data_IF_439719521022
#
_entry.id   IF_439719521022
#
_cell.length_a   1.000
_cell.length_b   1.000
_cell.length_c   1.000
_cell.angle_alpha   90.00
_cell.angle_beta   90.00
_cell.angle_gamma   90.00
#
_symmetry.space_group_name_H-M   'P 1'
#
loop_
_entity.id
_entity.type
_entity.pdbx_description
1 polymer ?
#
# COMPACT_ATOMS: atom_id res chain seq x y z
N UNK A 1 -5.31 -4.90 31.70
CA UNK A 1 -4.34 -5.15 31.07
C UNK A 1 -3.08 -4.79 32.04
N UNK A 2 -2.38 -6.39 32.32
CA UNK A 2 -1.73 -6.29 33.36
C UNK A 2 -0.56 -5.07 33.48
N UNK A 3 -0.30 -4.91 34.29
CA UNK A 3 0.67 -3.55 34.22
C UNK A 3 1.87 -4.10 34.08
N UNK A 4 1.97 -5.36 34.38
CA UNK A 4 3.72 -5.82 33.89
C UNK A 4 4.07 -6.85 32.37
N UNK A 5 3.05 -6.57 31.32
CA UNK A 5 2.56 -7.14 30.07
C UNK A 5 2.01 -6.31 29.27
N UNK A 6 3.26 -5.37 28.52
CA UNK A 6 2.37 -4.38 27.72
C UNK A 6 1.93 -4.49 26.05
N UNK A 7 1.01 -4.42 25.78
CA UNK A 7 0.54 -5.35 24.34
C UNK A 7 0.55 -4.23 23.30
N UNK A 8 0.92 -2.64 23.59
CA UNK A 8 0.86 -2.01 22.47
C UNK A 8 2.23 -1.07 23.00
N UNK A 9 3.10 -0.11 21.85
CA UNK A 9 4.34 0.43 21.84
C UNK A 9 3.56 1.61 23.26
N UNK A 10 2.31 1.96 23.11
CA UNK A 10 2.12 2.95 24.08
C UNK A 10 2.02 2.68 25.28
N UNK A 11 1.21 1.60 25.79
CA UNK A 11 1.60 0.97 26.79
C UNK A 11 3.21 0.50 27.71
N UNK A 12 3.98 0.04 26.87
CA UNK A 12 5.35 0.01 27.13
C UNK A 12 5.65 0.99 27.49
N UNK A 13 5.77 1.94 26.67
CA UNK A 13 5.94 3.53 27.02
C UNK A 13 5.54 4.04 28.43
N UNK A 14 4.25 4.18 28.75
CA UNK A 14 3.96 4.21 30.05
C UNK A 14 4.70 3.56 31.44
N UNK A 15 4.83 2.03 30.51
CA UNK A 15 5.70 0.78 31.82
C UNK A 15 6.57 1.57 32.06
N UNK A 16 7.73 1.88 31.33
CA UNK A 16 9.06 2.59 31.35
C UNK A 16 8.77 3.76 31.95
N UNK A 17 7.69 4.57 31.54
CA UNK A 17 8.19 6.02 32.22
C UNK A 17 7.37 5.64 34.03
N UNK A 18 6.54 4.64 34.49
CA UNK A 18 6.34 4.15 35.52
C UNK A 18 7.46 4.16 36.68
N UNK A 19 8.21 3.10 35.67
CA UNK A 19 9.65 2.49 36.38
C UNK A 19 10.68 3.24 36.77
N UNK A 20 10.68 4.52 35.91
CA UNK A 20 11.59 5.32 35.97
C UNK A 20 10.84 6.92 37.19
N UNK A 21 9.19 6.53 37.69
CA UNK A 21 9.09 7.41 38.73
C UNK A 21 7.91 8.43 38.24
N UNK A 22 7.57 8.32 36.93
CA UNK A 22 5.92 8.91 36.70
C UNK A 22 5.44 8.56 37.81
N UNK A 23 4.69 8.75 38.63
CA UNK A 23 3.77 10.51 38.19
C UNK A 23 4.21 11.38 38.78
N UNK A 24 5.22 10.89 39.84
CA UNK A 24 5.79 11.74 40.56
C UNK A 24 7.12 12.79 40.57
N UNK A 25 7.72 12.11 39.68
CA UNK A 25 8.93 13.01 38.91
C UNK A 25 8.55 13.20 37.05
N UNK A 26 8.44 14.45 36.65
CA UNK A 26 8.04 14.81 35.81
C UNK A 26 9.38 14.68 34.90
N UNK A 27 9.29 13.51 33.93
CA UNK A 27 9.84 13.19 32.73
C UNK A 27 9.68 13.80 31.86
N UNK A 28 10.82 14.89 30.59
CA UNK A 28 10.53 15.98 29.92
C UNK A 28 11.67 14.88 28.87
N UNK A 29 10.74 13.64 28.47
CA UNK A 29 11.25 13.08 27.02
C UNK A 29 10.46 13.50 25.63
N UNK A 30 10.87 13.73 24.32
CA UNK A 30 9.80 13.12 23.53
C UNK A 30 9.12 11.89 23.25
N UNK A 31 8.73 11.93 22.14
CA UNK A 31 8.14 10.59 21.74
C UNK A 31 8.74 10.25 20.99
N UNK A 32 9.67 10.42 20.25
CA UNK A 32 10.85 9.87 18.79
C UNK A 32 11.67 9.39 20.18
N UNK A 33 12.34 10.28 20.78
CA UNK A 33 13.32 9.60 21.90
C UNK A 33 13.08 8.39 22.73
N UNK A 34 12.03 8.26 22.90
CA UNK A 34 11.36 6.97 23.61
C UNK A 34 11.02 6.08 22.60
N UNK A 35 11.07 6.28 20.95
CA UNK A 35 11.04 5.28 19.93
C UNK A 35 12.10 4.63 19.84
N UNK A 36 13.31 5.44 19.85
CA UNK A 36 14.45 5.10 19.51
C UNK A 36 15.19 4.03 20.12
N UNK A 37 14.85 4.72 21.57
CA UNK A 37 15.44 4.04 22.61
C UNK A 37 14.80 2.68 22.76
N UNK A 38 13.81 2.43 22.16
CA UNK A 38 12.95 0.68 21.95
C UNK A 38 13.97 0.30 21.38
N UNK A 39 13.84 0.94 19.52
CA UNK A 39 14.42 0.28 19.05
C UNK A 39 16.11 0.35 19.06
N UNK A 40 16.92 0.86 19.59
CA UNK A 40 18.26 0.45 19.92
C UNK A 40 17.94 -0.27 21.00
N UNK A 41 17.21 -0.64 22.10
CA UNK A 41 17.38 -1.64 23.26
C UNK A 41 16.86 -3.03 22.27
N UNK A 42 15.81 -2.98 21.45
CA UNK A 42 15.71 -4.70 20.56
C UNK A 42 16.87 -4.40 19.98
N UNK A 43 17.45 -3.81 19.38
CA UNK A 43 18.59 -4.40 18.35
C UNK A 43 19.97 -4.67 19.51
N UNK A 44 20.09 -3.91 20.37
CA UNK A 44 21.06 -4.49 21.77
C UNK A 44 20.43 -6.37 21.76
N UNK A 45 19.04 -6.56 22.42
CA UNK A 45 18.58 -7.51 22.53
C UNK A 45 19.17 -8.56 21.41
N UNK A 46 19.07 -8.78 20.03
CA UNK A 46 19.76 -9.07 19.23
C UNK A 46 20.74 -9.69 18.57
N UNK A 47 21.79 -8.41 18.86
CA UNK A 47 23.46 -8.70 19.20
C UNK A 47 23.79 -9.18 20.36
N UNK A 48 23.26 -9.31 21.21
CA UNK A 48 23.68 -10.15 22.59
C UNK A 48 23.02 -11.67 22.83
N UNK A 49 21.42 -11.74 22.46
CA UNK A 49 21.30 -12.85 22.10
C UNK A 49 20.88 -13.28 20.17
N UNK A 50 22.11 -13.56 19.93
CA UNK A 50 21.90 -13.93 18.10
C UNK A 50 20.43 -15.64 18.22
N UNK A 51 20.95 -16.37 19.33
CA UNK A 51 20.47 -17.93 19.25
C UNK A 51 18.92 -17.64 19.56
N UNK A 52 18.41 -16.52 19.93
CA UNK A 52 17.18 -16.17 20.29
C UNK A 52 16.42 -15.04 18.88
N UNK A 53 17.20 -15.02 18.09
CA UNK A 53 16.51 -14.11 16.89
C UNK A 53 16.35 -14.90 15.81
N UNK A 54 15.20 -15.02 15.49
CA UNK A 54 14.83 -15.77 14.11
C UNK A 54 13.89 -14.41 12.96
N UNK A 55 14.99 -14.30 12.18
CA UNK A 55 14.05 -14.13 11.19
C UNK A 55 13.48 -13.48 10.39
N UNK A 56 11.95 -13.98 10.44
CA UNK A 56 10.46 -14.19 9.75
C UNK A 56 9.87 -12.90 8.71
N UNK A 57 9.91 -13.56 7.32
CA UNK A 57 9.27 -12.35 6.58
C UNK A 57 7.88 -12.53 7.03
N UNK A 58 7.16 -11.13 7.06
CA UNK A 58 6.09 -11.26 6.53
C UNK A 58 5.49 -10.91 5.07
N UNK A 59 4.85 -11.86 4.41
CA UNK A 59 4.40 -12.02 3.40
C UNK A 59 3.17 -10.97 2.99
N UNK A 60 3.15 -9.73 2.66
CA UNK A 60 1.93 -8.93 2.28
C UNK A 60 1.50 -9.45 0.45
N UNK A 61 0.30 -9.71 0.35
CA UNK A 61 -0.50 -9.88 -0.57
C UNK A 61 -0.72 -9.04 -1.49
N UNK A 62 0.49 -8.83 -2.37
CA UNK A 62 -0.07 -7.47 -3.42
C UNK A 62 -1.03 -8.50 -4.14
N UNK A 63 -2.39 -7.36 -4.16
CA UNK A 63 -3.58 -7.07 -4.62
C UNK A 63 -3.99 -6.46 -6.31
N UNK A 64 -4.31 -6.92 -7.47
CA UNK A 64 -4.49 -6.61 -8.42
C UNK A 64 -4.81 -4.86 -8.37
N UNK A 65 -4.90 -4.36 -8.94
CA UNK A 65 -5.28 -2.68 -9.20
C UNK A 65 -6.66 -2.71 -9.90
N UNK A 66 -7.89 -1.98 -9.37
CA UNK A 66 -9.05 -2.24 -10.26
C UNK A 66 -9.36 -0.92 -11.00
N UNK A 67 -10.16 -1.11 -12.13
CA UNK A 67 -10.43 0.00 -12.72
C UNK A 67 -11.91 -0.17 -13.51
N UNK A 68 -12.02 0.83 -12.97
CA UNK A 68 -13.76 1.01 -13.20
C UNK A 68 -14.31 2.09 -14.30
N UNK A 69 -15.11 1.37 -15.15
CA UNK A 69 -15.50 2.07 -16.07
C UNK A 69 -16.81 3.23 -15.96
N UNK A 70 -17.63 4.33 -15.99
CA UNK A 70 -18.64 4.91 -15.78
C UNK A 70 -19.87 4.78 -16.34
N UNK A 71 -19.54 3.55 -17.35
CA UNK A 71 -20.64 3.04 -17.99
C UNK A 71 -19.86 1.60 -18.63
N UNK A 72 -20.98 0.86 -19.19
CA UNK A 72 -20.31 -0.13 -19.71
C UNK A 72 -19.48 0.08 -21.05
N UNK A 73 -18.60 -0.62 -21.17
CA UNK A 73 -17.36 -0.74 -22.33
C UNK A 73 -17.99 -0.73 -23.47
N UNK A 74 -17.61 0.32 -24.83
CA UNK A 74 -17.90 -0.22 -26.25
C UNK A 74 -17.16 -1.04 -26.69
N UNK A 75 -17.63 -1.76 -26.77
CA UNK A 75 -16.87 -3.68 -27.35
C UNK A 75 -16.59 -4.56 -25.77
N UNK A 76 -15.86 -5.27 -26.33
CA UNK A 76 -15.21 -6.73 -25.24
C UNK A 76 -13.90 -6.10 -24.84
N UNK A 77 -12.80 -5.95 -23.97
CA UNK A 77 -11.65 -5.80 -23.78
C UNK A 77 -11.44 -7.61 -23.58
N UNK A 78 -10.16 -7.64 -23.54
CA UNK A 78 -9.78 -8.56 -23.82
C UNK A 78 -8.64 -8.66 -22.57
N UNK A 79 -8.56 -10.38 -21.74
CA UNK A 79 -7.23 -10.39 -21.04
C UNK A 79 -6.32 -10.06 -21.72
N UNK A 80 -4.85 -9.94 -21.09
CA UNK A 80 -3.35 -9.63 -21.58
C UNK A 80 -3.36 -8.30 -22.61
N UNK A 81 -4.61 -8.12 -22.93
CA UNK A 81 -3.78 -6.41 -23.79
C UNK A 81 -3.46 -5.19 -23.04
N UNK A 82 -3.22 -4.09 -23.73
CA UNK A 82 -2.14 -3.01 -22.79
C UNK A 82 -4.03 -2.27 -23.81
N UNK A 83 -4.36 -1.51 -22.39
CA UNK A 83 -5.16 -0.32 -22.40
C UNK A 83 -4.27 0.92 -22.49
N UNK A 84 -4.76 1.87 -23.50
CA UNK A 84 -3.74 3.30 -23.32
C UNK A 84 -4.80 4.11 -23.20
N UNK A 85 -5.13 5.33 -21.89
CA UNK A 85 -5.73 6.51 -21.73
C UNK A 85 -5.37 7.43 -22.69
N UNK A 86 -6.82 8.24 -23.39
CA UNK A 86 -6.44 9.25 -24.43
C UNK A 86 -5.73 10.63 -23.60
N UNK A 87 -5.94 11.05 -22.36
CA UNK A 87 -5.23 12.18 -21.94
C UNK A 87 -4.39 12.27 -20.85
N UNK A 88 -4.19 10.72 -20.15
CA UNK A 88 -3.14 10.79 -19.31
C UNK A 88 -1.75 9.63 -20.36
N UNK A 89 -2.38 9.44 -21.50
CA UNK A 89 -1.28 8.17 -22.13
C UNK A 89 -0.54 7.36 -21.56
N UNK A 90 -1.44 6.77 -20.18
CA UNK A 90 -0.87 5.93 -19.22
C UNK A 90 -1.47 4.80 -19.97
N UNK A 91 -0.43 3.44 -19.69
CA UNK A 91 -1.07 2.14 -20.10
C UNK A 91 -0.81 1.07 -19.12
N UNK A 92 -2.17 0.38 -19.33
CA UNK A 92 -1.75 -0.82 -18.34
C UNK A 92 -2.14 -2.26 -18.86
N UNK A 93 -1.27 -2.80 -18.32
CA UNK A 93 -2.08 -4.59 -19.11
C UNK A 93 -3.28 -5.22 -18.40
N UNK A 94 -4.13 -5.41 -18.86
CA UNK A 94 -5.31 -6.17 -18.35
C UNK A 94 -4.69 -7.70 -17.87
N UNK A 95 -4.76 -7.95 -16.37
CA UNK A 95 -5.09 -9.66 -15.75
C UNK A 95 -6.15 -10.04 -16.11
N UNK A 96 -7.11 -9.57 -15.54
CA UNK A 96 -8.47 -10.08 -15.73
C UNK A 96 -9.73 -8.87 -16.43
N UNK A 97 -10.46 -9.56 -17.15
CA UNK A 97 -12.09 -8.90 -17.57
C UNK A 97 -13.00 -9.04 -16.44
N UNK A 98 -12.96 -8.61 -15.29
CA UNK A 98 -14.08 -9.27 -14.47
C UNK A 98 -16.31 -8.72 -15.06
N UNK A 99 -15.80 -7.21 -15.66
CA UNK A 99 -17.25 -7.22 -16.62
C UNK A 99 -17.23 -6.08 -17.29
N UNK A 100 -18.06 -5.68 -18.19
CA UNK A 100 -17.87 -4.56 -18.81
C UNK A 100 -17.75 -3.74 -18.02
N UNK A 101 -17.48 -3.19 -16.96
CA UNK A 101 -17.54 -1.89 -16.32
C UNK A 101 -16.20 -2.21 -15.22
N UNK A 102 -15.70 -3.20 -15.19
CA UNK A 102 -14.27 -3.52 -14.30
C UNK A 102 -13.42 -4.23 -14.97
N UNK A 103 -12.49 -3.63 -14.90
CA UNK A 103 -11.27 -4.33 -15.39
C UNK A 103 -9.93 -4.54 -14.22
N UNK A 104 -9.17 -5.82 -14.13
CA UNK A 104 -7.96 -5.37 -13.11
C UNK A 104 -6.91 -5.82 -13.87
N UNK A 105 -5.67 -5.11 -13.09
CA UNK A 105 -4.34 -4.89 -13.95
C UNK A 105 -3.78 -4.92 -12.63
N UNK A 106 -2.28 -5.53 -13.23
CA UNK A 106 -1.25 -5.56 -11.63
C UNK A 106 -0.26 -4.93 -12.61
N UNK A 107 0.06 -4.47 -13.97
CA UNK A 107 1.03 -3.50 -14.46
C UNK A 107 0.58 -2.37 -15.00
N UNK A 108 0.94 -1.57 -14.53
CA UNK A 108 0.29 -0.14 -15.14
C UNK A 108 1.97 0.92 -15.39
N UNK A 109 2.07 1.78 -16.28
CA UNK A 109 2.93 3.05 -16.84
C UNK A 109 2.07 4.38 -16.86
N UNK A 110 2.47 5.54 -15.89
CA UNK A 110 2.16 6.65 -16.28
C UNK A 110 2.26 7.03 -17.97
N UNK A 111 2.11 8.41 -18.50
CA UNK A 111 2.51 8.92 -19.51
C UNK A 111 3.94 9.19 -19.88
N UNK A 112 4.64 9.09 -18.94
CA UNK A 112 6.45 9.15 -18.86
C UNK A 112 7.06 7.47 -19.25
N UNK A 113 5.96 6.61 -19.21
CA UNK A 113 6.86 5.36 -19.04
C UNK A 113 7.23 4.68 -18.12
N UNK A 114 7.26 5.45 -16.29
CA UNK A 114 7.66 4.65 -15.34
C UNK A 114 6.58 4.39 -14.41
N UNK A 115 6.51 2.97 -14.32
CA UNK A 115 5.63 2.55 -13.17
C UNK A 115 5.35 3.41 -12.07
N UNK A 116 3.76 3.89 -12.38
CA UNK A 116 3.09 4.48 -11.23
C UNK A 116 3.08 3.66 -10.18
N UNK A 117 3.57 4.31 -8.54
CA UNK A 117 2.66 3.38 -7.55
C UNK A 117 1.48 2.55 -7.77
N UNK A 118 1.14 0.90 -7.19
CA UNK A 118 0.33 0.53 -7.50
C UNK A 118 -1.09 1.20 -6.56
N UNK A 119 -1.69 1.81 -6.90
CA UNK A 119 -2.61 3.16 -6.68
C UNK A 119 -2.88 2.97 -7.96
N UNK A 120 -4.40 2.35 -8.61
CA UNK A 120 -5.04 3.06 -9.31
C UNK A 120 -5.65 4.16 -10.06
N UNK A 121 -6.30 4.46 -8.68
CA UNK A 121 -6.46 6.27 -8.43
C UNK A 121 -5.13 7.27 -8.94
N UNK A 122 -4.13 7.15 -9.83
CA UNK A 122 -3.33 7.71 -9.95
C UNK A 122 -2.56 7.68 -11.44
N UNK A 123 -2.92 6.41 -12.02
CA UNK A 123 -2.96 5.81 -13.24
C UNK A 123 -3.60 6.57 -14.49
N UNK A 124 -4.85 6.30 -14.22
CA UNK A 124 -5.58 7.05 -15.83
C UNK A 124 -6.60 8.06 -14.81
N UNK A 125 -6.58 8.85 -15.66
CA UNK A 125 -7.68 10.41 -14.99
C UNK A 125 -8.96 9.93 -15.00
N UNK A 126 -9.88 10.28 -14.33
CA UNK A 126 -10.83 10.38 -14.40
C UNK A 126 -11.69 11.34 -15.44
N UNK A 127 -13.10 10.43 -16.31
CA UNK A 127 -13.71 10.61 -17.52
C UNK A 127 -12.69 10.73 -18.43
N UNK A 128 -11.15 10.32 -18.42
CA UNK A 128 -10.65 9.94 -19.80
C UNK A 128 -11.36 8.53 -20.66
N UNK A 129 -11.02 8.51 -21.76
CA UNK A 129 -11.51 7.37 -22.60
C UNK A 129 -10.27 6.68 -22.70
N UNK A 130 -10.30 5.33 -21.78
CA UNK A 130 -9.26 4.15 -22.23
C UNK A 130 -10.00 3.56 -23.43
N UNK A 131 -8.64 2.88 -24.28
CA UNK A 131 -8.56 2.54 -25.62
C UNK A 131 -7.57 1.28 -25.32
N UNK A 132 -8.39 -0.13 -25.66
CA UNK A 132 -7.66 -1.33 -26.14
C UNK A 132 -7.12 -1.51 -27.14
N UNK A 133 -5.59 -1.89 -27.18
CA UNK A 133 -5.05 -2.21 -28.24
C UNK A 133 -5.06 -2.80 -29.42
N UNK A 134 -5.90 -4.18 -29.04
CA UNK A 134 -6.24 -5.74 -29.90
C UNK A 134 -7.61 -5.61 -30.01
N UNK A 135 -8.55 -5.19 -29.44
CA UNK A 135 -9.99 -4.99 -29.11
C UNK A 135 -10.75 -3.92 -29.94
N UNK A 136 -9.87 -2.81 -29.71
CA UNK A 136 -10.57 -1.16 -29.93
C UNK A 136 -11.72 -0.92 -29.37
N UNK A 137 -11.80 -1.93 -28.07
CA UNK A 137 -12.83 -1.45 -26.94
C UNK A 137 -12.41 -0.16 -26.23
N UNK A 138 -13.84 0.69 -26.15
CA UNK A 138 -13.26 1.98 -25.10
C UNK A 138 -14.45 2.18 -23.65
N UNK A 139 -13.38 2.75 -22.85
CA UNK A 139 -14.67 2.74 -21.64
C UNK A 139 -13.93 4.12 -21.43
N UNK A 140 -15.03 4.95 -20.42
CA UNK A 140 -14.68 6.06 -20.19
C UNK A 140 -14.72 6.03 -18.24
N UNK A 141 -13.16 6.46 -18.06
CA UNK A 141 -13.06 5.76 -16.43
C UNK A 141 -13.79 6.21 -15.78
N UNK A 142 -14.69 5.89 -14.13
CA UNK A 142 -14.62 6.68 -13.16
C UNK A 142 -13.46 6.83 -12.09
N UNK A 143 -14.16 8.32 -11.64
CA UNK A 143 -13.05 8.60 -10.54
C UNK A 143 -13.53 7.65 -9.67
N UNK A 144 -12.25 6.58 -9.06
CA UNK A 144 -12.26 6.20 -7.94
C UNK A 144 -12.01 7.22 -6.39
#
# INVERSE_FOLDING_TARGET
>A
MSSTQPASTTELKEYCLRKLGKPVIDINLADEQMNDMIDESIQMFQEYHFDGTEIHYLPEQVTASTLTFASASTGTFTAEETITGGTSNATAKIHEVTSTTVLKFKEHKDGNGLRAANTSGATFVSGETVTGSSSSATGTVHAT
#
